data_IF_695908269354
#
_entry.id   IF_695908269354
#
_cell.length_a   1.000
_cell.length_b   1.000
_cell.length_c   1.000
_cell.angle_alpha   90.00
_cell.angle_beta   90.00
_cell.angle_gamma   90.00
#
_symmetry.space_group_name_H-M   'P 1'
#
loop_
_entity.id
_entity.type
_entity.pdbx_description
1 polymer ?
#
# COMPACT_ATOMS: atom_id res chain seq x y z
N UNK A 1 -11.43 -1.49 -3.76
CA UNK A 1 -10.58 -1.87 -4.26
C UNK A 1 -10.09 -2.36 -5.64
N UNK A 2 -8.97 -2.62 -5.94
CA UNK A 2 -9.24 -3.40 -7.56
C UNK A 2 -9.64 -5.01 -7.13
N UNK A 3 -9.75 -5.31 -8.72
CA UNK A 3 -10.74 -6.57 -8.93
C UNK A 3 -9.35 -7.60 -8.46
N UNK A 4 -8.22 -7.19 -8.49
CA UNK A 4 -7.24 -8.81 -8.38
C UNK A 4 -5.97 -8.29 -7.87
N UNK A 5 -4.86 -9.17 -7.01
CA UNK A 5 -3.59 -8.62 -6.46
C UNK A 5 -2.91 -8.49 -7.37
N UNK A 6 -2.73 -8.68 -9.04
CA UNK A 6 -1.74 -8.11 -9.69
C UNK A 6 -1.99 -6.59 -10.33
N UNK A 7 -3.49 -6.12 -10.38
CA UNK A 7 -3.96 -4.88 -10.29
C UNK A 7 -3.75 -4.29 -9.21
N UNK A 8 -3.63 -4.72 -8.03
CA UNK A 8 -3.09 -3.62 -6.60
C UNK A 8 -1.93 -3.34 -6.73
N UNK A 9 -1.28 -4.76 -7.50
CA UNK A 9 0.47 -4.69 -7.63
C UNK A 9 1.41 -3.31 -8.55
N UNK A 10 0.44 -3.50 -9.52
CA UNK A 10 0.66 -2.11 -10.79
C UNK A 10 0.49 -1.01 -10.35
N UNK A 11 -0.79 -0.44 -9.50
CA UNK A 11 -0.77 0.28 -8.84
C UNK A 11 0.01 1.15 -7.48
N UNK A 12 0.31 0.41 -6.63
CA UNK A 12 1.31 0.56 -5.72
C UNK A 12 2.40 0.70 -5.94
N UNK A 13 2.92 -0.10 -7.13
CA UNK A 13 4.33 0.12 -7.46
C UNK A 13 4.76 1.48 -8.52
N UNK A 14 3.50 2.52 -8.64
CA UNK A 14 3.36 3.98 -8.81
C UNK A 14 4.01 4.79 -7.81
N UNK A 15 4.29 4.23 -6.73
CA UNK A 15 4.21 5.36 -5.31
C UNK A 15 6.05 5.10 -5.18
N UNK A 16 6.13 4.32 -5.60
CA UNK A 16 8.10 3.79 -5.49
C UNK A 16 8.72 3.19 -6.84
N UNK A 17 9.11 4.05 -7.67
CA UNK A 17 10.19 3.93 -9.05
C UNK A 17 11.37 3.72 -8.36
N UNK A 18 12.47 2.13 -8.82
CA UNK A 18 13.61 2.32 -9.31
C UNK A 18 13.98 2.62 -7.33
N UNK A 19 13.32 1.09 -6.40
CA UNK A 19 13.74 1.16 -5.27
C UNK A 19 13.52 2.28 -4.10
N UNK A 20 13.39 3.36 -4.54
CA UNK A 20 12.99 4.21 -3.77
C UNK A 20 11.56 4.57 -3.05
N UNK A 21 11.51 5.18 -1.91
CA UNK A 21 10.02 4.29 -0.46
C UNK A 21 9.05 5.44 -1.36
N UNK A 22 7.79 4.71 -0.87
CA UNK A 22 6.21 5.68 -1.19
C UNK A 22 5.48 5.07 -0.31
N UNK A 23 4.31 5.86 -0.13
CA UNK A 23 3.11 4.95 0.39
C UNK A 23 1.55 4.73 0.16
N UNK A 24 1.25 3.91 0.39
CA UNK A 24 -0.19 3.68 -0.59
C UNK A 24 -1.20 3.10 1.01
N UNK A 25 -2.25 3.50 0.29
CA UNK A 25 -3.50 3.60 1.39
C UNK A 25 -4.13 3.31 0.42
N UNK A 26 -4.42 2.21 1.32
CA UNK A 26 -6.32 1.45 0.18
C UNK A 26 -7.58 2.17 1.54
N UNK A 27 -8.65 2.25 1.07
CA UNK A 27 -10.25 2.12 1.30
C UNK A 27 -10.62 1.04 0.88
N UNK A 28 -10.96 0.73 2.53
CA UNK A 28 -12.23 -0.76 2.81
C UNK A 28 -13.51 -0.51 3.13
N UNK A 29 -14.55 -0.33 1.97
CA UNK A 29 -15.93 -0.36 2.46
C UNK A 29 -17.01 -1.55 2.93
N UNK A 30 -16.24 -2.72 2.29
CA UNK A 30 -16.91 -3.88 2.35
C UNK A 30 -16.09 -5.06 2.60
N UNK A 31 -16.61 -6.17 3.02
CA UNK A 31 -16.01 -7.69 2.95
C UNK A 31 -15.56 -7.84 1.78
N UNK A 32 -15.84 -7.65 0.78
CA UNK A 32 -15.21 -8.10 -0.50
C UNK A 32 -13.85 -7.10 -0.55
N UNK A 33 -13.58 -6.15 -0.50
CA UNK A 33 -12.57 -5.06 -0.58
C UNK A 33 -11.72 -6.06 0.74
N UNK A 34 -12.17 -6.50 1.41
CA UNK A 34 -11.21 -6.90 2.80
C UNK A 34 -10.80 -8.28 2.53
N UNK A 35 -10.99 -9.08 1.51
CA UNK A 35 -11.59 -10.53 1.23
C UNK A 35 -9.80 -10.53 -0.11
N UNK A 36 -10.17 -9.45 -0.96
CA UNK A 36 -9.23 -8.75 -2.00
C UNK A 36 -7.55 -8.29 -1.35
N UNK A 37 -8.20 -7.52 0.22
CA UNK A 37 -6.83 -7.21 0.52
C UNK A 37 -6.03 -8.46 1.35
N UNK A 38 -6.68 -9.14 1.70
CA UNK A 38 -6.34 -10.44 2.02
C UNK A 38 -5.49 -11.22 1.57
N UNK A 39 -5.95 -11.40 0.06
CA UNK A 39 -5.62 -11.98 -0.89
C UNK A 39 -4.28 -11.67 -1.70
N UNK A 40 -3.77 -9.91 -1.29
CA UNK A 40 -3.07 -9.34 -1.70
C UNK A 40 -2.00 -9.41 -0.74
N UNK A 41 -2.12 -9.85 0.17
CA UNK A 41 -1.24 -9.97 1.69
C UNK A 41 -0.30 -11.21 1.64
N UNK A 42 -1.32 -12.40 1.94
CA UNK A 42 -1.51 -13.58 1.50
C UNK A 42 0.17 -13.77 0.22
N UNK A 43 -0.33 -13.36 -0.99
CA UNK A 43 0.16 -13.96 -2.32
C UNK A 43 1.53 -12.94 -2.39
N UNK A 44 1.79 -12.04 -1.71
CA UNK A 44 2.98 -11.23 -1.65
C UNK A 44 3.83 -11.05 -0.18
N UNK A 45 3.30 -12.12 0.93
CA UNK A 45 3.60 -12.17 1.85
C UNK A 45 3.95 -11.06 3.10
N UNK A 46 3.33 -9.88 2.84
CA UNK A 46 3.30 -8.53 3.12
C UNK A 46 2.40 -8.53 4.23
N UNK A 47 2.56 -7.00 5.32
CA UNK A 47 1.66 -6.76 6.76
C UNK A 47 1.20 -5.35 5.80
N UNK A 48 -0.25 -5.24 5.65
CA UNK A 48 -1.12 -3.95 5.69
C UNK A 48 -1.80 -4.01 6.98
N UNK A 49 -1.17 -3.00 7.91
CA UNK A 49 -1.85 -2.79 8.63
C UNK A 49 -2.81 -1.74 8.69
N UNK A 50 -3.74 -0.99 9.35
CA UNK A 50 -4.77 -0.12 9.69
C UNK A 50 -3.72 1.29 9.38
N UNK A 51 -4.24 2.45 9.04
CA UNK A 51 -3.75 3.51 9.29
C UNK A 51 -3.62 4.16 10.26
N UNK A 52 -2.40 4.59 11.10
CA UNK A 52 -2.10 5.08 12.15
C UNK A 52 -2.65 6.45 12.62
N UNK A 53 -3.03 7.09 13.28
CA UNK A 53 -3.30 8.50 13.48
C UNK A 53 -1.88 10.00 13.27
N UNK A 54 -0.80 8.60 12.93
CA UNK A 54 0.59 9.76 12.51
C UNK A 54 1.52 9.21 12.19
N UNK A 55 1.83 9.23 10.74
CA UNK A 55 2.53 8.82 9.98
C UNK A 55 3.63 10.03 9.84
N UNK A 56 5.05 9.35 10.30
CA UNK A 56 6.36 9.83 10.11
C UNK A 56 6.35 9.92 8.59
N UNK A 57 6.55 11.30 8.22
CA UNK A 57 7.35 12.05 6.31
C UNK A 57 8.52 11.24 5.86
N UNK A 58 9.42 11.07 6.80
CA UNK A 58 10.56 10.44 6.34
C UNK A 58 10.61 9.07 5.91
N UNK A 59 9.51 8.23 6.52
CA UNK A 59 9.38 6.85 6.20
C UNK A 59 8.76 6.50 4.92
N UNK A 60 8.09 7.50 4.13
CA UNK A 60 7.86 7.11 2.64
C UNK A 60 8.32 8.77 1.75
N UNK A 61 8.68 9.45 2.12
CA UNK A 61 9.65 10.61 1.26
C UNK A 61 10.75 10.74 1.19
N UNK A 62 11.85 10.68 0.33
CA UNK A 62 12.89 10.71 0.45
C UNK A 62 13.26 12.37 -0.23
N UNK A 63 14.33 12.91 0.22
CA UNK A 63 14.93 14.43 -0.14
C UNK A 63 14.11 15.34 0.25
N UNK A 64 13.69 15.89 1.17
CA UNK A 64 13.10 17.18 1.79
C UNK A 64 14.16 17.98 2.88
N UNK A 65 15.13 17.62 2.73
CA UNK A 65 16.07 18.14 3.68
C UNK A 65 15.94 19.79 2.66
N UNK A 66 15.80 20.62 3.61
CA UNK A 66 15.87 22.21 2.81
C UNK A 66 17.36 22.88 3.25
#
# INVERSE_FOLDING_TARGET
>A
MPEDSDSYLHRVARAGRFGTKGLAVTFVSDETDAQTLNQVQDRFDISITELPDKIDVSTYIEGRTN
#
